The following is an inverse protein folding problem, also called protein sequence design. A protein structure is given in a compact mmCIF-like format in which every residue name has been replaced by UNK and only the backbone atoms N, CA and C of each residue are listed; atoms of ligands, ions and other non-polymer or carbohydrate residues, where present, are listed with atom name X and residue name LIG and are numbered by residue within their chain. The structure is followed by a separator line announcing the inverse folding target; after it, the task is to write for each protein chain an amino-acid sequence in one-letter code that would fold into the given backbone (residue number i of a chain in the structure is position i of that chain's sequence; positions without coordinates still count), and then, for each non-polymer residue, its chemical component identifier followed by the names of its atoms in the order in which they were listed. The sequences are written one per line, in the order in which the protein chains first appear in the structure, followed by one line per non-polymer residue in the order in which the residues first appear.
data_IF_073283078523
#
_entry.id   IF_073283078523
#
_cell.length_a   1.000
_cell.length_b   1.000
_cell.length_c   1.000
_cell.angle_alpha   90.00
_cell.angle_beta   90.00
_cell.angle_gamma   90.00
#
_symmetry.space_group_name_H-M   'P 1'
#
loop_
_entity.id
_entity.type
_entity.pdbx_description
1 polymer ?
#
# COMPACT_ATOMS: atom_id res chain seq x y z
N UNK A 1 -19.95 -5.90 44.86
CA UNK A 1 -21.17 -6.19 43.44
C UNK A 1 -21.54 -4.75 43.29
N UNK A 2 -21.58 -3.88 41.73
CA UNK A 2 -22.62 -3.27 41.43
C UNK A 2 -22.03 -2.76 40.34
N UNK A 3 -22.35 -3.80 39.09
CA UNK A 3 -22.39 -3.41 37.43
C UNK A 3 -23.34 -1.98 37.20
N UNK A 4 -22.63 -1.48 36.49
CA UNK A 4 -22.99 -0.20 35.67
C UNK A 4 -22.48 -0.52 33.79
N UNK A 5 -23.52 -0.88 33.81
CA UNK A 5 -23.00 -0.60 31.97
C UNK A 5 -24.02 0.14 31.40
N UNK A 6 -23.57 1.08 31.51
CA UNK A 6 -23.59 2.66 30.75
C UNK A 6 -22.92 2.68 29.10
N UNK A 7 -23.46 1.58 27.98
CA UNK A 7 -23.06 1.88 26.82
C UNK A 7 -23.76 2.87 26.13
N UNK A 8 -23.22 3.89 26.74
CA UNK A 8 -23.83 5.37 25.69
C UNK A 8 -23.33 5.04 24.38
N UNK A 9 -24.28 4.54 23.74
CA UNK A 9 -24.59 5.23 22.16
C UNK A 9 -24.51 6.67 21.83
N UNK A 10 -23.12 7.02 20.75
CA UNK A 10 -22.87 7.97 20.11
C UNK A 10 -23.21 7.69 19.26
N UNK A 11 -24.58 8.49 18.72
CA UNK A 11 -24.91 8.68 17.70
C UNK A 11 -24.65 10.04 17.29
N UNK A 12 -24.34 9.96 16.41
CA UNK A 12 -23.85 11.66 15.20
C UNK A 12 -22.73 11.32 14.99
N UNK A 13 -22.48 11.38 13.57
CA UNK A 13 -23.26 12.33 12.72
C UNK A 13 -22.89 11.67 11.32
N UNK A 14 -23.85 11.15 10.07
CA UNK A 14 -23.40 10.67 8.82
C UNK A 14 -23.72 11.78 8.02
N UNK A 15 -22.68 12.60 7.67
CA UNK A 15 -22.40 13.93 7.01
C UNK A 15 -21.63 14.93 7.46
N UNK A 16 -20.21 15.09 6.87
CA UNK A 16 -19.44 16.02 6.60
C UNK A 16 -17.80 16.16 5.70
N UNK A 17 -18.88 15.63 4.62
CA UNK A 17 -18.17 15.58 3.04
C UNK A 17 -18.18 17.62 2.90
N UNK A 18 -18.17 18.56 3.48
CA UNK A 18 -18.31 19.69 3.04
C UNK A 18 -16.82 20.47 2.99
N UNK A 19 -16.62 20.56 1.95
CA UNK A 19 -15.23 21.38 1.68
C UNK A 19 -13.81 20.53 1.79
N UNK A 20 -13.98 20.05 0.33
CA UNK A 20 -12.48 19.26 0.17
C UNK A 20 -11.62 20.38 -0.67
N UNK A 21 -10.61 21.42 -0.42
CA UNK A 21 -9.21 21.61 -0.74
C UNK A 21 -8.48 20.48 -0.02
N UNK A 22 -8.73 19.17 -0.82
CA UNK A 22 -7.91 17.98 -0.45
C UNK A 22 -6.22 19.02 -0.94
N UNK A 23 -5.38 19.94 -0.01
CA UNK A 23 -4.32 20.13 -0.76
C UNK A 23 -3.76 19.32 -0.89
N UNK A 24 -3.09 19.79 -2.20
CA UNK A 24 -1.97 18.80 -3.09
C UNK A 24 -0.91 19.06 -1.91
N UNK A 25 -1.28 17.99 -1.47
CA UNK A 25 -0.10 17.65 -0.21
C UNK A 25 1.15 17.35 -1.13
N UNK A 26 1.85 18.42 -1.29
CA UNK A 26 3.36 18.17 -1.45
C UNK A 26 4.17 17.02 -1.24
N UNK A 27 3.50 16.17 -0.95
CA UNK A 27 4.68 14.76 -1.12
C UNK A 27 4.91 14.91 -1.96
N UNK A 28 6.75 15.33 -2.49
CA UNK A 28 7.25 15.02 -3.68
C UNK A 28 7.04 13.37 -3.94
N UNK A 29 6.45 13.06 -5.09
CA UNK A 29 5.91 11.77 -5.64
C UNK A 29 7.55 11.93 -6.17
N UNK A 30 8.21 10.19 -5.93
CA UNK A 30 9.38 9.55 -6.72
C UNK A 30 8.99 9.60 -8.26
N UNK A 31 10.46 10.38 -8.80
CA UNK A 31 10.20 9.77 -10.51
C UNK A 31 10.43 8.54 -10.28
N UNK A 32 9.73 7.71 -11.15
CA UNK A 32 9.74 6.09 -11.59
C UNK A 32 10.23 5.49 -10.60
N UNK A 33 9.25 5.24 -9.46
CA UNK A 33 9.54 4.12 -8.16
C UNK A 33 9.53 2.78 -8.56
N UNK A 34 10.55 2.21 -7.45
CA UNK A 34 10.80 0.96 -7.65
C UNK A 34 9.58 0.07 -7.56
N UNK A 35 9.47 -1.06 -8.07
CA UNK A 35 8.66 -2.05 -7.62
C UNK A 35 9.21 -2.46 -6.25
N UNK A 36 8.24 -2.58 -5.13
CA UNK A 36 7.87 -2.84 -3.80
C UNK A 36 8.81 -4.57 -3.95
N UNK A 37 8.38 -5.42 -4.96
CA UNK A 37 9.16 -6.49 -4.91
C UNK A 37 10.86 -6.47 -5.25
N UNK A 38 11.16 -5.67 -5.82
CA UNK A 38 12.47 -5.79 -6.46
C UNK A 38 13.54 -4.82 -4.79
N UNK A 39 12.58 -4.19 -4.31
CA UNK A 39 13.21 -3.21 -2.94
C UNK A 39 13.22 -4.59 -2.09
N UNK A 40 12.32 -5.55 -1.89
CA UNK A 40 12.13 -6.70 -0.91
C UNK A 40 13.18 -8.30 -1.44
N UNK A 41 13.63 -8.08 -2.56
CA UNK A 41 14.48 -8.82 -3.23
C UNK A 41 16.11 -8.62 -2.62
N UNK A 42 16.20 -7.51 -2.68
CA UNK A 42 17.42 -7.17 -2.89
C UNK A 42 17.65 -6.56 -1.37
N UNK A 43 16.83 -6.45 -0.39
CA UNK A 43 16.79 -6.16 0.76
C UNK A 43 16.71 -7.20 1.92
N UNK A 44 15.99 -8.41 1.26
CA UNK A 44 16.04 -9.44 2.00
C UNK A 44 17.07 -10.93 1.05
N UNK A 45 17.31 -10.82 0.27
CA UNK A 45 18.29 -12.26 -0.23
C UNK A 45 19.16 -11.76 -1.16
N UNK A 46 20.06 -10.70 -1.14
CA UNK A 46 21.28 -10.36 -1.85
C UNK A 46 22.26 -11.03 -0.68
N UNK A 47 22.33 -10.81 0.71
CA UNK A 47 23.42 -10.85 1.52
C UNK A 47 22.88 -11.73 2.92
N UNK A 48 21.47 -12.28 2.96
CA UNK A 48 21.16 -13.05 3.82
C UNK A 48 21.11 -14.33 3.93
N UNK A 49 21.49 -15.12 3.01
CA UNK A 49 21.52 -16.20 2.57
C UNK A 49 20.02 -17.55 2.98
N UNK A 50 18.98 -16.31 2.96
CA UNK A 50 17.73 -17.14 2.78
C UNK A 50 17.51 -17.92 1.22
N UNK A 51 17.08 -18.61 1.35
CA UNK A 51 16.29 -19.04 -0.08
C UNK A 51 14.81 -18.39 -0.03
N UNK A 52 14.32 -18.24 -1.88
CA UNK A 52 12.91 -17.55 -1.53
C UNK A 52 11.72 -18.82 -1.12
N UNK A 53 11.78 -20.00 -1.01
CA UNK A 53 11.48 -21.22 -0.20
C UNK A 53 11.27 -21.15 0.98
N UNK A 54 12.40 -21.05 1.79
CA UNK A 54 12.51 -20.77 2.87
C UNK A 54 11.48 -19.33 3.52
N UNK A 55 11.06 -18.55 2.79
CA UNK A 55 11.23 -16.94 3.03
C UNK A 55 9.75 -17.18 2.85
N UNK A 56 9.35 -17.63 2.03
CA UNK A 56 7.84 -18.33 1.33
C UNK A 56 7.29 -19.35 2.94
N UNK A 57 7.60 -20.19 3.04
CA UNK A 57 7.55 -20.77 3.73
C UNK A 57 6.82 -19.90 5.59
N UNK A 58 8.03 -19.36 5.62
CA UNK A 58 8.28 -18.42 6.94
C UNK A 58 7.02 -17.04 6.74
N UNK A 59 6.22 -16.78 5.54
CA UNK A 59 5.30 -15.59 5.21
C UNK A 59 3.74 -16.69 5.19
N UNK A 60 3.89 -17.91 5.40
CA UNK A 60 2.85 -18.75 5.08
C UNK A 60 2.63 -18.82 3.64
N UNK A 61 2.88 -18.48 2.59
CA UNK A 61 2.69 -18.17 1.26
C UNK A 61 3.01 -19.36 0.07
N UNK A 62 2.81 -19.57 -0.69
CA UNK A 62 3.37 -20.40 -1.92
C UNK A 62 4.34 -19.78 -2.41
N UNK A 63 5.62 -20.59 -2.40
CA UNK A 63 6.65 -20.10 -3.52
C UNK A 63 6.46 -19.03 -4.84
N UNK A 64 5.45 -19.48 -5.68
CA UNK A 64 4.95 -18.97 -6.80
C UNK A 64 4.25 -17.77 -6.44
N UNK A 65 3.71 -17.39 -5.42
CA UNK A 65 3.06 -15.88 -5.16
C UNK A 65 4.58 -15.16 -4.84
N UNK A 66 5.37 -15.59 -4.19
CA UNK A 66 6.34 -14.83 -3.41
C UNK A 66 7.22 -14.43 -4.84
N UNK A 67 7.19 -15.55 -5.48
CA UNK A 67 8.35 -15.25 -6.92
C UNK A 67 8.13 -14.05 -7.28
N UNK A 68 6.70 -14.57 -7.90
CA UNK A 68 5.74 -13.25 -8.40
C UNK A 68 6.28 -11.98 -8.02
N UNK A 69 5.73 -11.90 -7.05
CA UNK A 69 6.05 -10.48 -6.29
C UNK A 69 7.37 -10.19 -6.44
N UNK A 70 8.34 -10.73 -6.20
CA UNK A 70 10.11 -10.74 -6.04
C UNK A 70 10.53 -9.78 -8.00
N UNK A 71 9.68 -10.26 -8.95
CA UNK A 71 10.29 -9.95 -9.74
C UNK A 71 9.34 -9.00 -10.91
N UNK A 72 8.52 -8.46 -10.01
CA UNK A 72 7.60 -7.36 -10.14
C UNK A 72 6.59 -7.71 -11.15
N UNK A 73 5.82 -9.02 -11.07
CA UNK A 73 4.75 -9.88 -11.85
C UNK A 73 3.73 -9.95 -11.13
N UNK A 74 3.73 -9.10 -9.65
CA UNK A 74 2.04 -9.03 -8.82
C UNK A 74 2.74 -8.15 -7.64
N UNK A 75 1.75 -7.06 -7.28
CA UNK A 75 1.68 -6.32 -6.70
C UNK A 75 1.69 -6.37 -5.15
N UNK A 76 2.33 -6.15 -4.05
CA UNK A 76 1.68 -6.29 -2.50
C UNK A 76 0.63 -6.00 -1.63
N UNK A 77 -0.19 -6.92 -1.94
CA UNK A 77 -1.69 -6.92 -1.24
C UNK A 77 -1.44 -6.57 0.40
N UNK A 78 -2.77 -5.94 1.06
CA UNK A 78 -2.75 -5.46 2.21
C UNK A 78 -2.10 -6.80 3.15
N UNK A 79 -2.47 -8.27 2.67
CA UNK A 79 -1.88 -9.71 3.56
C UNK A 79 -0.98 -9.71 3.17
N UNK A 80 -0.40 -9.73 2.34
CA UNK A 80 1.10 -9.54 2.07
C UNK A 80 1.85 -8.32 2.77
N UNK A 81 1.34 -7.20 2.41
CA UNK A 81 2.03 -6.34 3.99
C UNK A 81 2.23 -6.09 4.98
N UNK A 82 1.25 -7.09 5.60
CA UNK A 82 0.97 -7.66 7.14
C UNK A 82 2.15 -8.71 7.12
N UNK A 83 1.85 -9.89 6.43
CA UNK A 83 2.91 -10.92 6.47
C UNK A 83 4.40 -10.34 6.44
N UNK A 84 4.61 -9.51 5.71
CA UNK A 84 6.23 -8.88 5.50
C UNK A 84 6.53 -8.47 6.68
N UNK A 85 5.68 -7.41 7.08
CA UNK A 85 5.91 -6.45 8.02
C UNK A 85 5.87 -7.22 10.22
N UNK A 86 5.41 -8.47 9.96
CA UNK A 86 5.91 -9.41 10.85
C UNK A 86 6.97 -10.36 10.84
N UNK A 87 7.39 -10.31 9.78
CA UNK A 87 8.57 -11.27 9.03
C UNK A 87 9.96 -10.53 9.37
N UNK A 88 9.74 -9.06 8.98
CA UNK A 88 11.24 -8.41 8.83
C UNK A 88 10.83 -7.04 9.77
N UNK A 89 10.13 -7.53 11.07
CA UNK A 89 9.72 -6.03 11.81
C UNK A 89 9.86 -4.91 11.13
N UNK A 90 9.22 -4.43 10.65
CA UNK A 90 8.56 -3.29 9.80
C UNK A 90 7.07 -3.07 9.73
N UNK A 91 7.00 -1.90 8.70
CA UNK A 91 5.43 -1.47 8.90
C UNK A 91 4.49 -2.12 7.44
N UNK A 92 3.18 -2.62 7.86
CA UNK A 92 3.08 -2.49 6.66
C UNK A 92 2.45 -1.88 5.93
N UNK A 93 2.44 -0.57 6.24
CA UNK A 93 1.93 0.86 6.19
C UNK A 93 2.81 1.36 4.93
N UNK A 94 4.50 1.19 5.19
CA UNK A 94 5.32 1.33 4.50
C UNK A 94 5.55 0.67 3.09
N UNK A 95 4.88 -0.88 2.95
CA UNK A 95 5.11 -1.74 1.83
C UNK A 95 3.56 -1.49 0.94
N UNK A 96 2.50 -0.57 1.76
CA UNK A 96 1.65 -0.25 0.90
C UNK A 96 1.86 0.96 -0.07
N UNK A 97 2.12 1.81 0.87
CA UNK A 97 2.64 3.26 0.28
C UNK A 97 3.38 3.13 -0.64
N UNK A 98 4.61 2.40 -0.75
CA UNK A 98 5.39 1.95 -1.77
C UNK A 98 4.80 1.00 -2.85
N UNK A 99 3.72 0.43 -2.68
CA UNK A 99 3.16 -0.15 -3.90
C UNK A 99 2.20 1.09 -4.61
N UNK A 100 1.29 2.01 -3.54
CA UNK A 100 0.85 3.32 -4.21
C UNK A 100 1.55 3.78 -5.05
N UNK A 101 2.77 3.96 -4.60
CA UNK A 101 3.80 4.91 -5.47
C UNK A 101 3.73 4.26 -7.04
N UNK A 102 3.96 2.86 -6.67
CA UNK A 102 4.46 2.70 -7.83
C UNK A 102 3.37 2.21 -8.80
N UNK A 103 2.35 2.10 -8.56
CA UNK A 103 0.61 1.80 -9.10
C UNK A 103 0.27 3.13 -9.57
N UNK A 104 0.47 4.78 -9.05
CA UNK A 104 0.34 5.42 -8.86
C UNK A 104 1.22 5.99 -10.50
N UNK A 105 2.64 6.04 -10.18
CA UNK A 105 3.38 6.34 -11.47
C UNK A 105 3.32 5.46 -12.66
N UNK A 106 2.84 4.20 -12.44
CA UNK A 106 2.27 3.33 -14.19
C UNK A 106 1.15 3.79 -14.56
N UNK A 107 0.29 4.09 -13.58
CA UNK A 107 -0.80 4.55 -14.02
C UNK A 107 -1.06 5.63 -15.00
N UNK A 108 -0.62 6.91 -14.26
CA UNK A 108 -0.19 8.06 -14.72
C UNK A 108 0.64 8.19 -16.08
N UNK A 109 1.11 7.06 -15.84
CA UNK A 109 2.14 7.35 -17.23
C UNK A 109 1.77 5.75 -18.26
N UNK A 110 0.22 5.50 -17.85
CA UNK A 110 -0.47 5.07 -18.95
C UNK A 110 -1.60 5.22 -19.39
N UNK A 111 -2.17 6.22 -18.92
CA UNK A 111 -3.71 6.78 -18.65
C UNK A 111 -3.04 8.59 -19.27
N UNK A 112 -2.01 8.78 -19.48
CA UNK A 112 -1.87 10.28 -19.87
C UNK A 112 -2.31 10.98 -20.95
N UNK A 113 -2.85 10.56 -21.82
CA UNK A 113 -3.88 10.87 -22.65
C UNK A 113 -5.18 11.28 -21.89
N UNK A 114 -5.62 10.20 -21.42
CA UNK A 114 -6.88 9.79 -21.22
C UNK A 114 -6.88 11.01 -19.78
N UNK A 115 -6.57 10.99 -19.06
CA UNK A 115 -6.26 11.70 -17.86
C UNK A 115 -6.31 13.51 -18.35
N UNK A 116 -5.52 13.56 -19.54
CA UNK A 116 -5.41 15.18 -20.47
C UNK A 116 -7.12 15.52 -20.51
N UNK A 117 -7.82 14.64 -20.70
CA UNK A 117 -9.19 14.86 -21.34
C UNK A 117 -10.01 15.42 -20.22
N UNK A 118 -9.58 14.48 -18.72
CA UNK A 118 -10.47 14.71 -17.98
C UNK A 118 -10.90 16.75 -17.40
N UNK A 119 -11.80 17.13 -17.49
CA UNK A 119 -12.15 18.34 -16.87
C UNK A 119 -12.48 18.47 -15.05
N UNK A 120 -11.82 18.96 -14.08
CA UNK A 120 -11.85 18.66 -13.11
C UNK A 120 -13.25 19.19 -12.97
N UNK A 121 -14.46 18.46 -11.49
CA UNK A 121 -15.47 19.09 -10.96
C UNK A 121 -15.33 20.87 -10.64
N UNK A 122 -15.97 21.51 -10.92
CA UNK A 122 -15.85 22.57 -10.06
C UNK A 122 -16.98 22.21 -8.90
N UNK A 123 -16.61 22.14 -7.56
CA UNK A 123 -16.98 22.24 -6.36
C UNK A 123 -17.68 23.63 -5.92
N UNK A 124 -18.82 23.89 -5.44
CA UNK A 124 -19.06 24.76 -5.03
C UNK A 124 -18.80 24.48 -3.40
N UNK A 125 -17.86 25.74 -2.63
CA UNK A 125 -17.63 25.33 -1.48
C UNK A 125 -18.43 25.49 -0.21
#
# INVERSE_FOLDING_TARGET
MAHDLRFRQRRRDPGRLSGLPLARETMTRMYNPPHPGEVLRDGVFTDNGITVTAFAERLGVTRVMLSRVLNGRAGISADMAVRLATALGTSAESWLHMQANYDLWQAEKSLKREIAKIRPLKMAA
#
